data_IF_337942139406
#
_entry.id   IF_337942139406
#
_cell.length_a   1.000
_cell.length_b   1.000
_cell.length_c   1.000
_cell.angle_alpha   90.00
_cell.angle_beta   90.00
_cell.angle_gamma   90.00
#
_symmetry.space_group_name_H-M   'P 1'
#
loop_
_entity.id
_entity.type
_entity.pdbx_description
1 polymer ?
#
# COMPACT_ATOMS: atom_id res chain seq x y z
N UNK A 1 12.27 -18.25 -0.28
CA UNK A 1 11.37 -17.71 0.36
C UNK A 1 9.89 -16.94 -0.65
N UNK A 2 8.53 -17.44 -0.54
CA UNK A 2 8.04 -16.67 -1.53
C UNK A 2 6.90 -16.31 -0.21
N UNK A 3 7.17 -14.78 -0.65
CA UNK A 3 6.27 -13.55 0.53
C UNK A 3 5.18 -13.49 -0.05
N UNK A 4 4.67 -14.01 -1.09
CA UNK A 4 3.10 -14.12 -0.78
C UNK A 4 1.79 -15.23 -0.21
N UNK A 5 2.69 -16.42 0.25
CA UNK A 5 2.29 -16.96 0.83
C UNK A 5 2.27 -17.23 2.27
N UNK A 6 1.02 -17.62 3.14
CA UNK A 6 1.00 -18.17 4.28
C UNK A 6 2.37 -18.39 5.29
N UNK A 7 2.80 -17.92 6.12
CA UNK A 7 3.96 -18.49 7.35
C UNK A 7 4.26 -19.72 7.41
N UNK A 8 5.51 -20.30 6.72
CA UNK A 8 6.45 -21.40 7.40
C UNK A 8 7.24 -21.16 7.89
N UNK A 9 7.29 -21.53 9.39
CA UNK A 9 8.70 -21.67 10.07
C UNK A 9 9.62 -22.18 9.48
N UNK A 10 10.06 -22.97 8.84
CA UNK A 10 10.86 -24.17 8.13
C UNK A 10 11.52 -23.31 6.86
N UNK A 11 10.55 -22.80 6.19
CA UNK A 11 10.83 -22.40 4.91
C UNK A 11 11.37 -20.62 5.88
N UNK A 12 10.74 -20.11 6.71
CA UNK A 12 11.45 -18.82 6.66
C UNK A 12 13.14 -18.91 7.53
N UNK A 13 13.07 -20.43 7.75
CA UNK A 13 14.71 -20.21 8.80
C UNK A 13 15.28 -20.66 7.64
N UNK A 14 14.95 -21.43 6.83
CA UNK A 14 15.85 -21.75 5.19
C UNK A 14 16.51 -20.68 5.02
N UNK A 15 15.18 -19.56 4.94
CA UNK A 15 15.37 -18.41 3.97
C UNK A 15 16.70 -17.15 4.73
N UNK A 16 16.49 -16.92 5.51
CA UNK A 16 17.51 -16.44 6.83
C UNK A 16 18.76 -17.19 6.36
N UNK A 17 19.06 -18.40 6.80
CA UNK A 17 19.98 -19.48 6.67
C UNK A 17 20.43 -19.23 5.58
N UNK A 18 19.99 -19.33 4.27
CA UNK A 18 20.63 -19.87 3.25
C UNK A 18 20.57 -18.61 2.22
N UNK A 19 20.06 -17.57 2.11
CA UNK A 19 19.72 -16.42 1.59
C UNK A 19 19.83 -14.98 2.08
N UNK A 20 19.82 -14.83 3.67
CA UNK A 20 19.28 -14.02 3.62
C UNK A 20 20.12 -12.86 4.72
N UNK A 21 20.51 -14.03 5.63
CA UNK A 21 21.79 -13.49 6.96
C UNK A 21 23.07 -14.17 6.54
N UNK A 22 24.28 -13.82 7.39
CA UNK A 22 25.72 -13.94 7.09
C UNK A 22 25.43 -15.85 7.22
N UNK A 23 26.97 -15.53 7.15
CA UNK A 23 26.91 -17.73 6.51
C UNK A 23 27.21 -18.00 8.50
N UNK A 24 27.41 -17.04 9.47
CA UNK A 24 27.50 -17.33 10.72
C UNK A 24 26.50 -17.44 11.45
N UNK A 25 25.18 -17.33 10.51
CA UNK A 25 23.92 -17.50 11.19
C UNK A 25 23.61 -18.67 11.90
N UNK A 26 23.82 -18.80 12.88
CA UNK A 26 23.09 -20.41 13.71
C UNK A 26 22.13 -20.62 13.84
N UNK A 27 20.98 -21.35 13.51
CA UNK A 27 19.77 -21.85 14.03
C UNK A 27 19.85 -22.22 15.55
N UNK A 28 18.99 -21.80 16.09
CA UNK A 28 18.92 -22.06 17.64
C UNK A 28 17.59 -22.30 17.81
N UNK A 29 16.55 -23.36 17.88
CA UNK A 29 15.22 -23.42 18.45
C UNK A 29 14.94 -23.25 19.62
N UNK A 30 14.62 -22.38 20.94
CA UNK A 30 13.90 -22.59 21.88
C UNK A 30 12.87 -21.60 22.40
N UNK A 31 11.95 -22.34 22.50
CA UNK A 31 10.69 -21.68 23.14
C UNK A 31 10.81 -20.91 24.59
N UNK A 32 10.18 -20.20 24.82
CA UNK A 32 10.99 -18.84 25.76
C UNK A 32 9.53 -18.29 26.15
N UNK A 33 9.13 -19.16 27.58
CA UNK A 33 7.52 -18.78 28.14
C UNK A 33 7.45 -17.10 27.70
N UNK A 34 6.04 -16.77 27.54
CA UNK A 34 5.47 -15.35 27.67
C UNK A 34 5.31 -14.76 28.93
N UNK A 35 6.11 -13.39 29.69
CA UNK A 35 6.17 -13.00 30.76
C UNK A 35 4.51 -12.67 31.13
N UNK A 36 3.57 -12.82 32.30
CA UNK A 36 2.13 -13.00 32.34
C UNK A 36 1.75 -11.24 32.26
N UNK A 37 2.76 -10.07 32.46
CA UNK A 37 2.24 -9.15 31.60
C UNK A 37 2.31 -8.28 29.79
N UNK A 38 2.45 -9.98 29.60
CA UNK A 38 2.14 -9.18 27.58
C UNK A 38 1.01 -9.66 27.38
N UNK A 39 0.02 -8.84 27.15
CA UNK A 39 -1.58 -8.93 27.02
C UNK A 39 -1.58 -9.42 25.08
N UNK A 40 -0.92 -9.54 24.46
CA UNK A 40 -1.02 -9.69 22.97
C UNK A 40 -0.22 -10.63 22.45
N UNK A 41 1.08 -10.54 23.38
CA UNK A 41 1.87 -12.04 23.07
C UNK A 41 1.14 -13.50 24.02
N UNK A 42 1.44 -14.23 23.01
CA UNK A 42 0.98 -15.85 23.32
C UNK A 42 2.23 -16.72 23.57
N UNK A 43 2.99 -16.13 22.70
CA UNK A 43 4.38 -17.49 22.52
C UNK A 43 5.56 -16.67 21.90
N UNK A 44 6.65 -17.16 22.42
CA UNK A 44 7.76 -16.83 21.66
C UNK A 44 9.19 -18.18 21.40
N UNK A 45 9.49 -17.86 20.53
CA UNK A 45 10.56 -18.65 19.84
C UNK A 45 11.23 -18.27 19.50
N UNK A 46 12.72 -18.13 20.20
CA UNK A 46 14.26 -18.50 19.48
C UNK A 46 14.12 -18.92 17.95
N UNK A 47 14.73 -18.09 17.15
CA UNK A 47 14.88 -19.04 16.20
C UNK A 47 16.66 -19.47 15.39
N UNK A 48 17.12 -18.40 16.02
CA UNK A 48 18.57 -18.78 15.86
C UNK A 48 19.74 -17.48 16.36
N UNK A 49 20.92 -17.05 16.03
CA UNK A 49 21.36 -15.59 16.30
C UNK A 49 22.53 -15.50 15.18
N UNK A 50 23.15 -14.64 14.95
CA UNK A 50 23.90 -14.25 14.09
C UNK A 50 25.28 -12.69 14.98
N UNK A 51 26.60 -13.48 15.25
CA UNK A 51 26.97 -13.22 15.85
C UNK A 51 27.54 -11.56 15.16
N UNK A 52 27.76 -11.96 14.12
CA UNK A 52 28.60 -10.84 12.93
C UNK A 52 27.94 -9.48 13.46
N UNK A 53 26.58 -9.95 13.22
CA UNK A 53 25.48 -8.39 13.33
C UNK A 53 25.30 -7.85 14.88
N UNK A 54 25.28 -9.12 15.83
CA UNK A 54 25.06 -8.92 17.26
C UNK A 54 23.53 -8.93 17.07
N UNK A 55 22.81 -9.96 16.41
CA UNK A 55 21.59 -9.87 16.14
C UNK A 55 20.85 -11.32 16.82
N UNK A 56 19.80 -11.57 17.03
CA UNK A 56 18.71 -12.38 17.55
C UNK A 56 17.62 -12.39 16.92
N UNK A 57 17.47 -14.07 16.23
CA UNK A 57 15.70 -13.74 16.02
C UNK A 57 15.21 -14.46 16.68
N UNK A 58 13.74 -13.83 16.12
CA UNK A 58 12.62 -14.29 17.20
C UNK A 58 11.28 -14.45 16.34
N UNK A 59 10.50 -15.52 16.52
CA UNK A 59 9.01 -15.42 16.48
C UNK A 59 8.68 -15.18 17.69
N UNK A 60 7.13 -14.10 17.48
CA UNK A 60 6.13 -14.08 18.74
C UNK A 60 5.03 -14.21 17.86
N UNK A 61 4.73 -15.31 18.66
CA UNK A 61 2.97 -15.63 18.07
C UNK A 61 2.07 -14.35 19.05
N UNK A 62 0.88 -14.01 18.53
CA UNK A 62 -0.15 -13.07 19.11
C UNK A 62 -1.57 -13.39 18.83
N UNK A 63 -2.78 -13.09 19.59
CA UNK A 63 -3.42 -13.28 19.95
C UNK A 63 -4.62 -11.82 19.72
N UNK A 64 -4.06 -10.63 18.77
CA UNK A 64 -4.25 -9.79 18.23
C UNK A 64 -5.50 -9.59 17.13
N UNK A 65 -6.39 -9.46 16.91
CA UNK A 65 -7.45 -9.41 15.82
C UNK A 65 -7.63 -8.45 15.00
N UNK A 66 -6.67 -7.74 15.43
CA UNK A 66 -6.18 -6.55 13.95
C UNK A 66 -4.61 -6.34 14.47
N UNK A 67 -3.87 -5.86 13.24
CA UNK A 67 -2.35 -5.78 13.86
C UNK A 67 -2.27 -4.62 14.81
N UNK A 68 -1.84 -5.33 16.18
CA UNK A 68 -1.54 -4.05 17.04
C UNK A 68 -0.26 -3.71 17.46
N UNK A 69 -0.04 -3.07 16.08
CA UNK A 69 0.96 -2.75 15.82
C UNK A 69 2.15 -1.91 17.14
N UNK A 70 1.41 -1.17 17.35
CA UNK A 70 2.03 -0.27 18.64
C UNK A 70 1.79 -1.12 20.08
N UNK A 71 0.93 -1.50 20.24
CA UNK A 71 0.86 -2.83 21.44
C UNK A 71 2.02 -3.82 21.74
N UNK A 72 1.70 -4.76 20.62
CA UNK A 72 2.70 -6.10 20.01
C UNK A 72 4.19 -5.62 19.97
N UNK A 73 4.96 -4.56 19.44
CA UNK A 73 6.06 -3.75 19.40
C UNK A 73 6.44 -3.14 20.71
N UNK A 74 5.72 -3.00 21.92
CA UNK A 74 6.23 -2.80 23.31
C UNK A 74 6.62 -3.80 23.88
N UNK A 75 5.56 -4.79 23.84
CA UNK A 75 6.10 -5.80 24.43
C UNK A 75 6.97 -6.69 23.55
N UNK A 76 7.46 -6.76 22.53
CA UNK A 76 8.38 -6.86 22.19
C UNK A 76 9.72 -6.42 22.38
N UNK A 77 9.96 -4.76 22.42
CA UNK A 77 10.64 -4.16 22.98
C UNK A 77 10.72 -4.21 24.66
N UNK A 78 10.28 -4.43 25.24
CA UNK A 78 10.27 -5.22 26.68
C UNK A 78 11.01 -6.28 27.13
N UNK A 79 10.59 -7.30 25.93
CA UNK A 79 11.10 -8.77 26.29
C UNK A 79 12.55 -8.49 25.58
N UNK A 80 13.23 -7.85 24.42
CA UNK A 80 14.32 -7.64 24.18
C UNK A 80 15.22 -6.61 24.79
N UNK A 81 14.72 -6.23 25.69
CA UNK A 81 15.62 -5.18 27.24
C UNK A 81 15.69 -6.00 27.88
N UNK A 82 14.67 -7.11 27.90
CA UNK A 82 14.68 -8.15 29.23
C UNK A 82 16.06 -8.83 29.26
N UNK A 83 15.67 -9.36 28.39
CA UNK A 83 16.87 -10.30 27.65
C UNK A 83 18.22 -9.79 27.33
N UNK A 84 18.52 -8.09 27.35
CA UNK A 84 19.81 -7.65 27.23
C UNK A 84 20.42 -7.54 25.65
N UNK A 85 19.08 -7.76 24.78
CA UNK A 85 19.20 -7.45 23.41
C UNK A 85 18.71 -6.44 22.92
N UNK A 86 20.09 -5.87 21.86
CA UNK A 86 19.66 -4.54 21.67
C UNK A 86 19.65 -4.91 19.70
N UNK A 87 19.61 -5.69 18.98
CA UNK A 87 19.34 -5.57 17.86
C UNK A 87 18.69 -7.52 17.59
N UNK A 88 17.29 -7.16 16.84
CA UNK A 88 16.38 -8.91 16.82
C UNK A 88 16.29 -8.14 15.47
N UNK A 89 15.68 -9.23 14.52
CA UNK A 89 15.02 -9.78 13.58
C UNK A 89 13.71 -10.01 14.45
N UNK A 90 12.55 -10.15 14.24
CA UNK A 90 10.86 -10.25 14.78
C UNK A 90 10.17 -11.00 14.01
N UNK A 91 9.55 -12.23 13.19
CA UNK A 91 8.64 -11.97 13.09
C UNK A 91 7.77 -12.45 13.95
N UNK A 92 6.54 -11.51 13.66
CA UNK A 92 4.91 -11.18 14.07
C UNK A 92 4.44 -12.36 13.39
N UNK A 93 3.60 -13.65 14.24
CA UNK A 93 2.55 -14.51 13.49
C UNK A 93 1.19 -14.40 14.33
N UNK A 94 0.12 -13.74 13.96
CA UNK A 94 -0.98 -14.42 14.51
C UNK A 94 -1.20 -15.98 15.24
N UNK A 95 -2.10 -15.82 15.94
CA UNK A 95 -2.15 -17.40 16.10
C UNK A 95 -3.58 -18.36 15.73
N UNK A 96 -4.42 -17.46 15.43
CA UNK A 96 -5.16 -18.23 14.60
C UNK A 96 -5.25 -18.05 13.02
N UNK A 97 -4.35 -17.74 12.84
CA UNK A 97 -4.25 -17.37 11.04
C UNK A 97 -2.61 -17.15 10.73
N UNK A 98 -2.14 -18.06 9.81
CA UNK A 98 -0.78 -17.71 9.38
C UNK A 98 -0.66 -17.19 7.73
N UNK A 99 -2.03 -16.50 7.62
CA UNK A 99 -2.36 -15.99 6.14
C UNK A 99 -1.41 -14.95 6.15
N UNK A 100 -1.11 -14.29 7.51
CA UNK A 100 -0.62 -12.89 7.33
C UNK A 100 0.51 -12.42 8.50
N UNK A 101 1.68 -12.09 8.30
CA UNK A 101 2.43 -11.87 9.34
C UNK A 101 3.45 -10.68 8.69
N UNK A 102 4.38 -10.08 10.00
CA UNK A 102 4.78 -9.50 9.86
C UNK A 102 6.63 -9.68 9.90
N UNK A 103 7.20 -8.77 9.47
CA UNK A 103 8.61 -9.46 9.74
C UNK A 103 9.42 -7.85 9.68
N UNK A 104 9.99 -7.28 11.09
CA UNK A 104 10.61 -6.67 11.55
C UNK A 104 11.78 -6.67 12.17
N UNK A 105 12.79 -5.24 11.82
CA UNK A 105 13.88 -5.07 12.46
C UNK A 105 14.22 -4.42 13.70
N UNK A 106 14.07 -5.03 14.95
CA UNK A 106 13.91 -3.86 16.04
C UNK A 106 15.29 -4.00 16.11
N UNK A 107 15.84 -2.05 16.71
CA UNK A 107 16.90 -1.83 17.01
C UNK A 107 16.64 -0.81 18.23
N UNK A 108 18.05 -1.24 19.81
CA UNK A 108 17.41 -0.32 20.78
C UNK A 108 18.58 0.23 20.97
N UNK A 109 18.69 1.36 20.75
CA UNK A 109 20.19 1.87 21.25
C UNK A 109 20.03 3.04 22.00
N UNK A 110 21.16 3.49 22.67
CA UNK A 110 21.59 3.87 24.17
C UNK A 110 21.93 4.90 23.66
N UNK A 111 21.22 6.31 24.56
CA UNK A 111 21.50 7.60 23.98
C UNK A 111 22.03 8.47 25.36
N UNK A 112 22.52 9.01 25.38
CA UNK A 112 23.40 9.75 27.04
C UNK A 112 21.82 11.35 26.76
N UNK A 113 21.16 11.25 27.43
CA UNK A 113 20.23 12.43 27.25
C UNK A 113 20.98 13.79 27.80
N UNK A 114 20.55 15.31 27.78
CA UNK A 114 21.09 16.30 28.13
C UNK A 114 21.55 16.41 29.48
N UNK A 115 20.82 15.48 30.36
CA UNK A 115 21.13 15.64 31.91
C UNK A 115 22.60 14.52 32.19
N UNK A 116 22.88 13.67 31.28
CA UNK A 116 24.22 12.98 31.81
C UNK A 116 23.41 11.54 32.04
N UNK A 117 22.03 11.17 31.66
CA UNK A 117 21.75 9.89 31.82
C UNK A 117 22.01 9.15 30.49
N UNK A 118 21.68 7.76 30.28
CA UNK A 118 21.83 6.96 29.59
C UNK A 118 20.45 6.42 29.59
N UNK A 119 19.90 7.08 28.43
CA UNK A 119 18.35 6.30 27.71
C UNK A 119 18.28 6.07 27.19
N UNK A 120 17.06 4.39 26.89
CA UNK A 120 16.94 3.60 26.03
C UNK A 120 15.65 3.94 24.50
N UNK A 121 16.50 4.65 23.74
CA UNK A 121 15.96 5.08 22.44
C UNK A 121 15.71 3.59 21.44
N UNK A 122 14.16 3.46 21.60
CA UNK A 122 13.63 2.03 20.23
C UNK A 122 13.65 2.75 19.21
N UNK A 123 13.69 1.75 18.04
CA UNK A 123 13.63 2.05 16.47
C UNK A 123 11.86 1.97 16.24
N UNK A 124 11.67 2.88 15.82
CA UNK A 124 10.33 3.20 15.13
C UNK A 124 9.75 1.95 14.61
N UNK A 125 8.79 0.99 15.19
CA UNK A 125 8.01 -0.37 14.69
C UNK A 125 7.35 -0.05 13.56
N UNK A 126 7.07 1.25 12.99
CA UNK A 126 6.11 1.44 11.56
C UNK A 126 7.50 1.59 10.74
N UNK A 127 8.64 1.97 10.82
CA UNK A 127 9.82 2.42 9.89
C UNK A 127 10.34 1.28 9.67
N UNK A 128 10.79 -0.45 10.04
CA UNK A 128 11.20 -1.22 10.08
C UNK A 128 10.66 -2.86 10.00
N UNK A 129 9.48 -2.52 9.18
CA UNK A 129 8.71 -3.70 8.94
C UNK A 129 8.06 -3.52 8.03
N UNK A 130 7.91 -5.40 7.50
CA UNK A 130 7.35 -5.56 6.23
C UNK A 130 5.85 -6.40 6.53
N UNK A 131 4.73 -6.20 5.97
CA UNK A 131 3.88 -7.13 6.31
C UNK A 131 3.80 -7.98 4.94
N UNK A 132 3.80 -9.23 5.23
CA UNK A 132 3.72 -10.22 4.28
C UNK A 132 2.53 -11.51 4.10
N UNK A 133 2.53 -11.88 3.23
CA UNK A 133 1.42 -13.34 3.49
C UNK A 133 0.50 -12.95 2.01
N UNK A 134 -0.11 -13.81 2.16
CA UNK A 134 -1.47 -14.27 1.29
C UNK A 134 -1.93 -12.82 0.83
N UNK A 135 -2.55 -12.03 -0.78
CA UNK A 135 -3.19 -11.61 -1.02
C UNK A 135 -2.29 -10.28 -0.54
N UNK A 136 -1.13 -9.83 -0.50
CA UNK A 136 -0.41 -8.30 0.14
C UNK A 136 0.90 -8.52 -0.91
N UNK A 137 0.88 -7.56 -1.31
CA UNK A 137 1.98 -6.70 -2.51
C UNK A 137 3.53 -7.20 -1.95
N UNK A 138 4.11 -8.36 -2.82
CA UNK A 138 5.52 -8.48 -2.33
C UNK A 138 6.38 -8.41 -2.80
N UNK A 139 6.27 -7.29 -3.89
CA UNK A 139 7.24 -7.09 -5.03
C UNK A 139 8.72 -6.55 -4.14
N UNK A 140 8.18 -5.04 -3.92
CA UNK A 140 8.90 -4.86 -2.45
C UNK A 140 10.14 -5.34 -1.72
N UNK A 141 9.30 -6.15 -0.40
CA UNK A 141 9.90 -7.13 0.40
C UNK A 141 10.48 -7.97 -0.85
N UNK A 142 10.31 -9.05 -1.96
CA UNK A 142 10.90 -9.50 -2.83
C UNK A 142 12.39 -8.96 -3.64
N UNK A 143 12.30 -7.74 -3.83
CA UNK A 143 13.64 -6.96 -4.23
C UNK A 143 14.75 -7.13 -2.94
N UNK A 144 14.39 -6.48 -1.89
CA UNK A 144 15.30 -6.17 -0.65
C UNK A 144 15.66 -7.16 0.37
N UNK A 145 14.73 -8.45 0.13
CA UNK A 145 15.06 -9.40 0.74
C UNK A 145 15.72 -10.74 0.36
N UNK A 146 15.33 -11.17 -0.65
CA UNK A 146 15.52 -12.25 -1.72
C UNK A 146 16.63 -11.27 -2.56
N UNK A 147 15.99 -10.44 -3.72
CA UNK A 147 16.87 -10.56 -5.13
C UNK A 147 18.13 -10.23 -4.63
N UNK A 148 18.54 -9.31 -3.49
CA UNK A 148 19.82 -8.46 -2.90
C UNK A 148 20.93 -9.44 -2.44
N UNK A 149 20.18 -10.70 -2.00
CA UNK A 149 20.96 -11.90 -1.28
C UNK A 149 21.58 -11.62 -0.05
N UNK A 150 22.52 -12.17 0.00
CA UNK A 150 22.71 -12.13 2.19
C UNK A 150 23.10 -10.68 2.19
N UNK A 151 23.05 -10.78 3.29
CA UNK A 151 23.41 -9.53 3.95
C UNK A 151 24.94 -9.33 4.37
N UNK A 152 25.82 -8.17 3.65
CA UNK A 152 27.02 -8.00 3.85
C UNK A 152 27.62 -6.58 3.40
N UNK A 153 28.97 -7.00 3.96
CA UNK A 153 29.66 -5.32 3.49
C UNK A 153 29.47 -5.24 2.37
N UNK A 154 29.66 -3.65 1.67
CA UNK A 154 28.96 -3.21 0.46
C UNK A 154 29.74 -1.72 0.37
N UNK A 155 30.11 -1.63 -1.05
CA UNK A 155 30.44 -0.26 -1.26
C UNK A 155 29.54 0.19 -2.33
N UNK A 156 28.51 1.31 -1.49
CA UNK A 156 27.37 2.15 -2.21
C UNK A 156 28.18 3.50 -2.50
N UNK A 157 28.06 3.95 -3.97
CA UNK A 157 28.04 5.24 -4.61
C UNK A 157 29.94 6.03 -3.66
N UNK A 158 30.70 4.80 -3.46
CA UNK A 158 31.89 4.83 -3.36
C UNK A 158 31.94 5.51 -1.85
N UNK A 159 30.92 5.42 -0.62
CA UNK A 159 31.13 4.92 0.41
C UNK A 159 30.58 3.21 0.89
N UNK A 160 31.94 3.20 1.61
CA UNK A 160 31.54 1.66 2.53
C UNK A 160 30.76 1.53 3.61
N UNK A 161 29.20 0.86 3.43
CA UNK A 161 28.72 0.36 4.41
C UNK A 161 28.71 -0.97 5.07
N UNK A 162 28.35 -0.53 6.85
CA UNK A 162 28.74 -2.62 7.31
C UNK A 162 27.62 -3.58 6.86
N UNK A 163 27.47 -3.91 7.29
CA UNK A 163 26.56 -5.80 7.12
C UNK A 163 25.32 -5.41 7.81
N UNK A 164 25.46 -4.45 8.89
CA UNK A 164 24.24 -3.88 9.98
C UNK A 164 23.63 -2.84 9.50
N UNK A 165 24.51 -2.04 8.70
CA UNK A 165 23.66 -0.76 7.66
C UNK A 165 23.23 -1.19 6.49
N UNK A 166 23.83 -2.09 5.97
CA UNK A 166 23.20 -2.69 4.57
C UNK A 166 21.78 -3.14 4.98
N UNK A 167 21.60 -4.56 6.50
CA UNK A 167 20.32 -5.20 7.06
C UNK A 167 19.43 -3.68 7.07
N UNK A 168 19.77 -2.84 8.03
CA UNK A 168 18.73 -1.82 8.56
C UNK A 168 18.76 -0.94 7.14
N UNK A 169 18.99 -0.60 5.83
CA UNK A 169 18.66 -0.17 4.74
C UNK A 169 18.07 -0.91 4.37
N UNK A 170 17.89 -2.66 4.28
CA UNK A 170 16.70 -3.06 3.36
C UNK A 170 15.64 -3.01 4.31
N UNK A 171 15.47 -2.90 5.51
CA UNK A 171 13.88 -2.19 6.25
C UNK A 171 13.78 -0.96 6.22
N UNK A 172 14.64 0.18 5.82
CA UNK A 172 14.48 1.55 6.08
C UNK A 172 13.63 2.15 5.08
N UNK A 173 12.06 2.89 5.63
CA UNK A 173 11.39 3.42 4.61
C UNK A 173 11.63 4.27 3.81
N UNK A 174 12.92 5.03 4.36
CA UNK A 174 13.38 5.86 3.46
C UNK A 174 14.44 5.53 2.16
N UNK A 175 14.28 4.05 2.21
CA UNK A 175 15.14 3.45 0.99
C UNK A 175 13.96 2.80 0.20
N UNK A 176 12.68 2.33 0.93
CA UNK A 176 11.22 1.81 0.02
C UNK A 176 10.64 3.56 -0.54
N UNK A 177 10.88 4.41 0.13
CA UNK A 177 10.47 6.00 -0.43
C UNK A 177 11.07 6.06 -1.56
N UNK A 178 12.49 6.61 -1.71
CA UNK A 178 13.38 6.82 -2.54
C UNK A 178 13.32 5.79 -3.93
N UNK A 179 12.65 4.31 -3.57
CA UNK A 179 12.83 3.26 -4.60
C UNK A 179 11.48 3.51 -5.34
N UNK A 180 10.42 3.74 -4.28
CA UNK A 180 8.61 4.25 -4.88
C UNK A 180 8.42 5.47 -5.70
N UNK A 181 9.51 7.08 -5.07
CA UNK A 181 9.66 7.83 -5.94
C UNK A 181 10.24 7.43 -7.55
N UNK A 182 11.23 6.94 -7.42
CA UNK A 182 11.96 6.82 -8.73
C UNK A 182 11.04 5.42 -9.65
N UNK A 183 10.37 4.50 -8.94
CA UNK A 183 9.28 4.02 -9.91
C UNK A 183 8.06 4.71 -10.37
N UNK A 184 7.81 5.83 -9.33
CA UNK A 184 6.55 6.45 -9.95
C UNK A 184 6.93 7.63 -11.05
N UNK A 185 8.05 8.16 -10.73
CA UNK A 185 8.89 9.14 -11.91
C UNK A 185 8.94 8.49 -13.55
N UNK A 186 9.25 7.06 -13.47
CA UNK A 186 9.38 6.75 -14.37
C UNK A 186 7.85 6.29 -15.36
N UNK A 187 6.98 5.59 -14.18
CA UNK A 187 5.97 5.55 -14.76
C UNK A 187 4.81 7.25 -15.34
N UNK A 188 5.18 7.95 -14.56
CA UNK A 188 5.33 9.34 -14.69
C UNK A 188 5.61 9.45 -16.03
N UNK A 189 6.70 9.70 -16.58
CA UNK A 189 7.37 10.33 -17.57
C UNK A 189 6.50 9.59 -18.89
N UNK A 190 6.62 7.78 -19.03
CA UNK A 190 5.60 7.62 -19.68
C UNK A 190 4.20 7.49 -19.91
N UNK A 191 3.25 7.67 -18.90
CA UNK A 191 2.57 8.38 -18.91
C UNK A 191 1.98 9.66 -19.52
N UNK A 192 2.47 10.38 -19.24
CA UNK A 192 3.04 11.67 -20.12
C UNK A 192 2.75 11.55 -21.28
N UNK A 193 4.04 10.40 -21.67
CA UNK A 193 3.56 10.59 -23.30
C UNK A 193 2.45 9.65 -24.22
N UNK A 194 2.18 8.85 -23.25
CA UNK A 194 0.94 7.95 -23.74
C UNK A 194 -0.25 8.63 -23.51
N UNK A 195 -0.85 9.13 -22.10
CA UNK A 195 -1.91 9.14 -21.59
C UNK A 195 -2.62 10.67 -22.42
N UNK A 196 -3.57 11.05 -22.87
CA UNK A 196 -3.88 12.48 -23.59
C UNK A 196 -5.45 12.52 -22.62
N UNK A 197 -5.37 14.04 -21.96
CA UNK A 197 -6.72 14.30 -21.63
C UNK A 197 -7.33 15.30 -22.76
N UNK A 198 -8.52 14.93 -22.95
CA UNK A 198 -9.64 15.72 -23.60
C UNK A 198 -9.76 16.99 -23.60
N UNK A 199 -8.64 18.27 -23.15
CA UNK A 199 -8.68 19.16 -23.15
C UNK A 199 -8.16 19.83 -24.48
N UNK A 200 -9.09 20.91 -25.01
CA UNK A 200 -8.42 22.04 -25.49
C UNK A 200 -9.02 23.55 -24.87
N UNK A 201 -8.42 24.17 -24.14
CA UNK A 201 -8.51 25.79 -23.68
C UNK A 201 -8.72 26.70 -24.47
N UNK A 202 -7.82 26.53 -25.00
CA UNK A 202 -7.71 27.70 -26.11
C UNK A 202 -6.46 27.44 -27.18
N UNK A 203 -5.88 27.91 -28.12
CA UNK A 203 -4.95 28.01 -28.55
C UNK A 203 -3.42 28.64 -27.97
N UNK A 204 -3.89 29.05 -26.77
CA UNK A 204 -2.32 29.99 -25.94
C UNK A 204 -2.17 28.79 -24.69
N UNK A 205 -2.71 27.42 -25.12
CA UNK A 205 -2.51 26.60 -24.04
C UNK A 205 -1.62 25.35 -24.59
N UNK A 206 -0.44 25.23 -23.90
CA UNK A 206 0.27 24.59 -23.88
C UNK A 206 0.02 22.84 -23.18
N UNK A 207 -0.41 22.39 -24.36
CA UNK A 207 -1.13 20.65 -24.48
C UNK A 207 -0.22 20.07 -23.75
N UNK A 208 0.87 20.40 -23.76
CA UNK A 208 2.20 18.81 -22.92
C UNK A 208 2.40 19.05 -21.55
N UNK A 209 2.14 20.68 -21.34
CA UNK A 209 1.76 21.14 -20.11
C UNK A 209 1.19 20.75 -19.28
N UNK A 210 -0.39 20.85 -19.92
CA UNK A 210 -1.54 20.69 -19.61
C UNK A 210 -2.10 19.05 -19.09
N UNK A 211 -1.43 18.10 -20.19
CA UNK A 211 -1.45 16.64 -19.88
C UNK A 211 -0.79 16.67 -18.93
N UNK A 212 0.77 16.82 -18.87
CA UNK A 212 1.00 16.91 -17.53
C UNK A 212 0.88 17.09 -16.34
N UNK A 213 0.22 18.01 -15.74
CA UNK A 213 -0.51 18.21 -14.76
C UNK A 213 -1.88 17.49 -14.51
N UNK A 214 -2.87 16.97 -15.30
CA UNK A 214 -3.37 16.34 -15.54
C UNK A 214 -3.17 15.00 -15.15
N UNK A 215 -2.13 14.55 -15.67
CA UNK A 215 -1.41 13.35 -15.34
C UNK A 215 -1.07 13.17 -14.05
N UNK A 216 -0.82 14.30 -13.24
CA UNK A 216 -0.29 14.76 -11.55
C UNK A 216 -1.29 14.27 -11.22
N UNK A 217 -2.68 14.99 -11.40
CA UNK A 217 -3.93 14.67 -10.65
C UNK A 217 -4.43 13.26 -10.77
N UNK A 218 -4.67 12.83 -11.83
CA UNK A 218 -4.78 11.51 -11.65
C UNK A 218 -3.89 10.57 -10.96
N UNK A 219 -2.56 10.46 -10.36
CA UNK A 219 -2.34 10.14 -10.06
C UNK A 219 -1.91 10.29 -8.49
N UNK A 220 -2.47 11.13 -8.48
CA UNK A 220 -2.31 11.84 -6.85
C UNK A 220 -3.65 10.91 -6.41
N UNK A 221 -4.71 11.30 -7.61
CA UNK A 221 -6.17 10.71 -6.74
C UNK A 221 -6.12 9.59 -6.66
N UNK A 222 -5.02 8.16 -7.52
CA UNK A 222 -5.24 7.21 -7.52
C UNK A 222 -3.84 6.22 -6.64
N UNK A 223 -3.08 7.21 -5.95
CA UNK A 223 -2.66 7.01 -5.02
C UNK A 223 -3.49 6.98 -2.75
N UNK A 224 -4.24 8.09 -3.31
CA UNK A 224 -5.03 8.46 -2.08
C UNK A 224 -6.00 7.23 -2.48
N UNK A 225 -6.81 6.94 -3.36
CA UNK A 225 -8.19 5.70 -3.86
C UNK A 225 -7.47 4.17 -2.95
N UNK A 226 -6.01 4.33 -3.55
CA UNK A 226 -5.00 2.77 -3.01
C UNK A 226 -5.03 3.18 -2.10
N UNK A 227 -4.82 4.35 -0.89
CA UNK A 227 -4.91 4.31 0.16
C UNK A 227 -5.71 3.52 1.08
N UNK A 228 -7.00 4.45 0.64
CA UNK A 228 -8.17 4.10 1.42
C UNK A 228 -8.57 2.77 1.35
N UNK A 229 -8.39 2.10 -0.01
CA UNK A 229 -9.07 0.69 -0.29
C UNK A 229 -8.06 -0.32 0.58
N UNK A 230 -6.61 -0.20 0.86
CA UNK A 230 -5.64 -0.57 2.06
C UNK A 230 -6.58 -0.10 3.56
N UNK A 231 -7.61 0.50 3.64
CA UNK A 231 -8.29 0.66 5.02
C UNK A 231 -9.80 0.39 4.96
N UNK A 232 -9.84 -0.74 3.76
CA UNK A 232 -11.34 -1.09 3.05
C UNK A 232 -12.49 0.05 3.33
N UNK A 233 -12.18 1.09 2.60
CA UNK A 233 -12.88 2.36 2.66
C UNK A 233 -13.47 2.02 1.17
N UNK A 234 -12.86 1.36 0.37
CA UNK A 234 -13.24 1.31 -1.20
C UNK A 234 -13.20 -0.03 -1.21
N UNK A 235 -14.63 -0.77 -1.71
CA UNK A 235 -14.62 -2.13 -2.66
C UNK A 235 -13.32 -2.26 -3.04
N UNK A 236 -12.81 -4.26 -3.01
CA UNK A 236 -12.16 -4.83 -3.75
C UNK A 236 -11.96 -4.89 -5.15
N UNK A 237 -13.68 -4.89 -5.28
CA UNK A 237 -14.46 -5.55 -6.40
C UNK A 237 -14.18 -3.86 -7.43
N UNK A 238 -13.50 -3.21 -7.23
CA UNK A 238 -13.72 -1.96 -8.19
C UNK A 238 -12.00 -1.99 -8.66
N UNK A 239 -11.11 -2.81 -7.96
CA UNK A 239 -9.59 -2.91 -8.39
C UNK A 239 -9.46 -4.92 -9.22
N UNK A 240 -10.56 -5.46 -9.08
CA UNK A 240 -10.32 -7.01 -9.11
C UNK A 240 -10.67 -7.07 -10.90
N UNK A 241 -9.69 -7.16 -12.04
CA UNK A 241 -9.86 -8.03 -13.14
C UNK A 241 -11.37 -8.53 -13.43
N UNK A 242 -11.30 -9.66 -13.10
CA UNK A 242 -12.25 -10.78 -13.27
C UNK A 242 -13.58 -10.32 -12.75
N UNK A 243 -13.80 -9.31 -11.66
CA UNK A 243 -14.41 -8.94 -11.44
C UNK A 243 -15.65 -8.42 -11.95
N UNK A 244 -14.72 -7.43 -12.55
CA UNK A 244 -15.17 -6.27 -13.35
C UNK A 244 -15.45 -6.62 -14.54
N UNK A 245 -14.42 -7.10 -14.98
CA UNK A 245 -14.99 -7.94 -16.44
C UNK A 245 -16.51 -8.63 -16.56
N UNK A 246 -16.52 -9.53 -15.64
CA UNK A 246 -17.46 -10.75 -15.23
C UNK A 246 -19.00 -9.52 -15.34
N UNK A 247 -18.80 -8.86 -14.07
CA UNK A 247 -20.24 -8.41 -12.86
C UNK A 247 -20.12 -7.18 -13.24
N UNK A 248 -19.15 -5.94 -13.82
CA UNK A 248 -19.59 -4.39 -13.68
C UNK A 248 -19.71 -3.80 -15.37
N UNK A 249 -18.55 -4.07 -15.88
CA UNK A 249 -18.33 -3.63 -17.31
C UNK A 249 -18.57 -4.09 -18.24
N UNK A 250 -19.44 -3.70 -19.09
CA UNK A 250 -19.48 -4.22 -20.94
C UNK A 250 -17.83 -3.64 -21.39
N UNK A 251 -17.54 -5.01 -22.03
CA UNK A 251 -16.29 -4.85 -22.96
C UNK A 251 -15.01 -4.62 -22.28
N UNK A 252 -14.68 -4.92 -21.11
CA UNK A 252 -13.72 -4.65 -20.76
C UNK A 252 -12.34 -5.86 -20.74
N UNK A 253 -11.72 -5.72 -21.36
CA UNK A 253 -10.52 -6.17 -21.77
C UNK A 253 -9.37 -5.49 -21.06
N UNK A 254 -8.89 -5.75 -20.01
CA UNK A 254 -7.62 -5.30 -19.26
C UNK A 254 -6.38 -5.39 -20.54
N UNK A 255 -5.79 -7.05 -21.05
CA UNK A 255 -4.76 -7.08 -21.50
C UNK A 255 -4.91 -6.65 -23.17
N UNK A 256 -6.10 -6.43 -23.35
CA UNK A 256 -6.06 -5.78 -24.79
C UNK A 256 -4.81 -5.13 -25.45
N UNK A 257 -3.78 -5.42 -26.41
CA UNK A 257 -2.98 -4.76 -26.86
C UNK A 257 -3.45 -3.45 -27.60
N UNK A 258 -3.34 -2.02 -27.26
CA UNK A 258 -3.75 -1.04 -27.76
C UNK A 258 -3.15 -1.16 -28.91
N UNK A 259 -4.18 -0.97 -29.84
CA UNK A 259 -4.12 -0.57 -31.68
C UNK A 259 -3.11 0.03 -32.01
N UNK A 260 -1.84 -0.36 -32.29
CA UNK A 260 -0.80 0.56 -32.63
C UNK A 260 -1.04 1.47 -33.72
N UNK A 261 -2.26 1.38 -34.78
CA UNK A 261 -2.91 2.67 -35.86
C UNK A 261 -3.62 3.74 -35.46
N UNK A 262 -3.42 3.88 -34.18
CA UNK A 262 -4.08 5.58 -34.34
C UNK A 262 -5.66 5.79 -33.99
N UNK A 263 -6.14 4.63 -32.92
CA UNK A 263 -7.49 4.79 -32.60
C UNK A 263 -7.56 4.88 -31.07
N UNK A 264 -7.61 6.05 -30.22
CA UNK A 264 -7.48 6.41 -28.95
C UNK A 264 -8.69 5.39 -28.76
N UNK A 265 -8.38 4.15 -28.38
CA UNK A 265 -9.41 3.59 -27.48
C UNK A 265 -9.59 4.17 -25.94
N UNK A 266 -10.96 5.01 -26.01
CA UNK A 266 -11.18 5.75 -24.46
C UNK A 266 -11.37 4.40 -23.41
N UNK A 267 -10.74 4.86 -22.44
CA UNK A 267 -10.72 4.04 -21.25
C UNK A 267 -11.59 3.84 -20.75
N UNK A 268 -12.40 2.67 -20.98
CA UNK A 268 -13.26 2.58 -20.12
C UNK A 268 -13.64 1.77 -18.84
N UNK A 269 -12.82 1.49 -18.52
CA UNK A 269 -12.12 1.77 -17.09
C UNK A 269 -12.02 3.44 -16.08
N UNK A 270 -11.56 3.98 -16.54
CA UNK A 270 -11.18 5.03 -16.17
C UNK A 270 -12.41 5.94 -16.15
N UNK A 271 -13.36 5.72 -17.79
CA UNK A 271 -14.41 6.01 -17.23
C UNK A 271 -15.75 5.87 -16.50
N UNK A 272 -15.63 4.68 -16.66
CA UNK A 272 -17.05 3.58 -15.85
C UNK A 272 -16.40 4.32 -14.24
N UNK A 273 -15.28 3.26 -14.08
CA UNK A 273 -15.04 3.15 -12.24
C UNK A 273 -14.14 4.44 -11.86
N UNK A 274 -13.36 4.96 -12.10
CA UNK A 274 -12.62 5.85 -11.50
C UNK A 274 -13.29 7.13 -11.57
N UNK A 275 -13.47 7.30 -12.63
CA UNK A 275 -14.18 9.02 -12.29
C UNK A 275 -15.72 9.01 -11.82
N UNK A 276 -16.53 7.85 -12.22
CA UNK A 276 -17.66 7.87 -11.05
C UNK A 276 -16.84 7.94 -9.56
N UNK A 277 -15.90 6.79 -9.18
CA UNK A 277 -15.64 7.02 -7.98
C UNK A 277 -15.00 8.31 -7.84
N UNK A 278 -14.24 9.21 -7.77
CA UNK A 278 -13.60 10.26 -7.54
C UNK A 278 -14.71 11.19 -7.46
N UNK A 279 -15.42 11.51 -8.89
CA UNK A 279 -16.10 12.89 -8.51
C UNK A 279 -17.74 12.84 -8.06
N UNK A 280 -18.51 11.61 -8.25
CA UNK A 280 -19.76 11.26 -8.02
C UNK A 280 -20.02 10.37 -6.55
N UNK A 281 -18.71 9.96 -5.92
CA UNK A 281 -19.13 8.78 -4.99
C UNK A 281 -18.11 9.73 -3.85
N UNK A 282 -16.78 9.60 -4.09
CA UNK A 282 -15.61 10.63 -3.03
C UNK A 282 -16.47 11.39 -2.25
N UNK A 283 -16.81 12.32 -3.69
CA UNK A 283 -17.28 13.61 -3.66
C UNK A 283 -19.12 14.41 -3.52
N UNK A 284 -19.72 13.05 -3.40
CA UNK A 284 -20.90 12.68 -3.09
C UNK A 284 -21.78 12.48 -1.52
N UNK A 285 -22.34 13.07 -0.70
CA UNK A 285 -22.72 12.49 0.16
C UNK A 285 -23.90 11.19 0.31
N UNK A 286 -23.69 9.72 1.20
CA UNK A 286 -24.68 9.47 1.11
C UNK A 286 -26.05 9.69 1.93
N UNK A 287 -27.18 9.91 1.37
CA UNK A 287 -28.53 10.03 2.33
C UNK A 287 -28.63 8.76 3.06
N UNK A 288 -28.51 9.38 4.28
CA UNK A 288 -29.85 7.94 5.27
C UNK A 288 -30.77 7.37 4.72
N UNK A 289 -31.14 6.85 4.93
CA UNK A 289 -32.37 5.93 4.98
C UNK A 289 -33.12 6.43 6.01
N UNK A 290 -34.31 6.83 5.32
CA UNK A 290 -35.53 7.35 5.99
C UNK A 290 -35.79 8.98 6.05
N UNK A 291 -35.14 9.78 5.29
CA UNK A 291 -34.75 10.74 5.03
C UNK A 291 -35.53 11.57 3.34
N UNK A 292 -36.46 12.06 3.43
CA UNK A 292 -36.78 12.45 1.80
C UNK A 292 -35.89 13.42 0.84
N UNK A 293 -34.73 12.57 1.42
CA UNK A 293 -33.99 13.63 0.32
C UNK A 293 -33.46 12.31 -0.56
N UNK A 294 -33.64 12.89 -1.98
CA UNK A 294 -32.95 11.66 -2.95
C UNK A 294 -31.47 11.84 -2.58
N UNK A 295 -30.89 10.10 -2.69
CA UNK A 295 -29.52 9.93 -2.85
C UNK A 295 -28.52 10.68 -4.01
N UNK A 296 -27.83 11.09 -4.00
CA UNK A 296 -27.13 12.33 -5.31
C UNK A 296 -26.41 11.13 -5.59
N UNK A 297 -26.47 10.13 -4.78
CA UNK A 297 -25.16 9.05 -5.72
C UNK A 297 -26.19 8.21 -6.87
N UNK A 298 -26.60 8.77 -7.88
CA UNK A 298 -27.22 7.90 -8.71
C UNK A 298 -26.72 8.51 -10.22
N UNK A 299 -26.81 7.57 -11.30
CA UNK A 299 -26.91 8.01 -12.53
C UNK A 299 -27.57 9.49 -13.37
N UNK A 300 -27.07 10.11 -13.84
CA UNK A 300 -27.75 11.22 -14.25
C UNK A 300 -29.42 10.46 -15.25
N UNK A 301 -30.29 11.61 -14.83
CA UNK A 301 -31.09 10.99 -15.56
C UNK A 301 -32.09 12.24 -16.57
N UNK A 302 -31.75 12.25 -17.38
CA UNK A 302 -32.32 13.36 -18.33
C UNK A 302 -31.36 14.88 -18.53
N UNK A 303 -31.86 15.66 -19.32
CA UNK A 303 -31.00 16.94 -19.58
C UNK A 303 -31.14 17.80 -18.27
N UNK A 304 -31.45 17.78 -17.23
CA UNK A 304 -31.71 18.31 -15.84
C UNK A 304 -30.23 18.47 -15.21
N UNK A 305 -30.08 16.93 -15.64
CA UNK A 305 -28.78 16.50 -14.67
C UNK A 305 -27.80 16.85 -15.48
N UNK A 306 -27.32 17.57 -16.31
CA UNK A 306 -26.58 17.54 -17.82
C UNK A 306 -25.52 18.20 -16.65
N UNK A 307 -25.61 19.39 -16.37
CA UNK A 307 -24.44 20.26 -15.72
C UNK A 307 -24.50 19.85 -14.23
N UNK A 308 -24.67 18.83 -13.50
CA UNK A 308 -24.56 18.39 -12.31
C UNK A 308 -23.20 17.42 -11.98
N UNK A 309 -22.43 17.65 -12.00
CA UNK A 309 -20.48 16.97 -12.22
C UNK A 309 -20.70 16.11 -10.71
N UNK A 310 -21.33 16.33 -9.78
CA UNK A 310 -21.82 15.22 -8.62
C UNK A 310 -22.22 13.65 -9.23
N UNK A 311 -23.38 13.93 -9.98
CA UNK A 311 -24.10 12.60 -10.67
C UNK A 311 -23.15 11.35 -11.42
N UNK A 312 -23.14 10.29 -11.16
CA UNK A 312 -22.85 9.31 -11.67
C UNK A 312 -22.77 9.15 -13.79
N UNK A 313 -21.87 9.19 -14.30
CA UNK A 313 -22.02 9.14 -15.89
C UNK A 313 -21.76 7.75 -16.48
N UNK A 314 -21.83 7.56 -17.74
CA UNK A 314 -21.09 6.25 -18.46
C UNK A 314 -22.38 5.29 -18.05
N UNK A 315 -23.41 5.25 -17.39
CA UNK A 315 -24.49 4.34 -17.12
C UNK A 315 -24.69 2.89 -18.18
N UNK A 316 -24.48 3.06 -19.54
CA UNK A 316 -24.42 2.47 -20.36
C UNK A 316 -23.15 1.51 -20.56
N UNK A 317 -22.13 1.74 -19.72
CA UNK A 317 -21.04 1.35 -20.09
C UNK A 317 -21.02 0.09 -18.69
N UNK A 318 -22.10 0.05 -18.25
CA UNK A 318 -21.96 -0.76 -17.19
C UNK A 318 -23.00 -2.33 -17.21
N UNK A 319 -22.79 -2.98 -17.07
CA UNK A 319 -23.39 -4.50 -17.57
C UNK A 319 -24.59 -4.67 -16.02
N UNK A 320 -24.17 -3.98 -14.78
CA UNK A 320 -25.39 -3.90 -13.98
C UNK A 320 -25.48 -2.20 -12.94
N UNK A 321 -25.90 -1.65 -13.49
CA UNK A 321 -25.35 -0.50 -12.86
C UNK A 321 -26.09 -0.12 -11.39
N UNK A 322 -26.88 -0.44 -11.00
CA UNK A 322 -27.52 -0.61 -9.73
C UNK A 322 -26.33 -1.37 -8.82
N UNK A 323 -25.91 -2.47 -9.42
CA UNK A 323 -24.95 -3.64 -8.25
C UNK A 323 -23.45 -2.73 -8.08
N UNK A 324 -22.87 -2.01 -9.00
CA UNK A 324 -22.07 -0.75 -8.63
C UNK A 324 -22.53 0.49 -7.93
N UNK A 325 -23.66 0.74 -8.10
CA UNK A 325 -23.84 1.88 -6.76
C UNK A 325 -24.47 0.75 -5.55
N UNK A 326 -24.63 0.11 -5.47
CA UNK A 326 -24.97 -0.84 -4.51
C UNK A 326 -23.33 -1.27 -3.63
N UNK A 327 -22.87 -1.49 -4.15
CA UNK A 327 -21.36 -1.92 -3.93
C UNK A 327 -20.87 -0.87 -3.32
N UNK A 328 -20.92 0.80 -4.03
CA UNK A 328 -20.41 1.45 -3.82
C UNK A 328 -20.81 2.10 -2.14
N UNK A 329 -21.96 2.14 -2.44
CA UNK A 329 -22.64 2.32 -1.14
C UNK A 329 -22.88 1.87 0.36
N UNK A 330 -21.91 0.32 0.10
CA UNK A 330 -21.99 -0.25 1.11
C UNK A 330 -20.33 0.38 2.27
N UNK A 331 -19.83 1.25 1.69
CA UNK A 331 -17.94 0.98 2.02
C UNK A 331 -17.56 2.26 1.82
N UNK A 332 -17.53 3.28 0.23
CA UNK A 332 -17.19 4.24 -0.31
C UNK A 332 -17.79 5.78 0.37
N UNK A 333 -17.09 6.32 1.57
CA UNK A 333 -16.93 7.69 2.15
C UNK A 333 -17.20 8.59 1.36
N UNK A 334 -17.91 9.57 1.58
CA UNK A 334 -17.97 11.17 1.62
C UNK A 334 -16.79 11.89 1.89
N UNK A 335 -15.68 12.46 1.19
CA UNK A 335 -14.78 13.41 1.90
C UNK A 335 -14.43 14.61 1.97
N UNK A 336 -15.52 15.00 0.53
CA UNK A 336 -15.73 16.33 0.55
C UNK A 336 -14.39 17.40 0.85
N UNK A 337 -13.76 17.10 0.03
CA UNK A 337 -11.96 17.84 -0.15
C UNK A 337 -11.93 17.68 -1.53
N UNK A 338 -11.17 19.03 -2.16
CA UNK A 338 -10.94 19.22 -3.57
C UNK A 338 -10.12 18.83 -3.84
N UNK A 339 -9.76 17.55 -3.24
CA UNK A 339 -8.82 16.61 -4.65
C UNK A 339 -9.68 15.90 -5.48
N UNK A 340 -10.66 16.03 -5.12
CA UNK A 340 -11.95 14.78 -5.59
C UNK A 340 -13.18 15.81 -6.42
N UNK A 341 -13.02 17.20 -6.53
CA UNK A 341 -13.76 18.23 -7.01
C UNK A 341 -13.15 17.85 -8.79
N UNK A 342 -14.63 17.96 -9.51
CA UNK A 342 -14.73 17.67 -10.86
C UNK A 342 -14.10 19.29 -11.21
N UNK A 343 -12.89 19.58 -11.67
CA UNK A 343 -12.41 20.96 -12.78
C UNK A 343 -13.07 20.96 -13.74
N UNK A 344 -13.94 20.47 -14.63
CA UNK A 344 -14.52 20.57 -15.61
C UNK A 344 -15.39 22.07 -15.42
N UNK A 345 -14.81 23.00 -16.44
CA UNK A 345 -16.06 24.19 -16.97
C UNK A 345 -16.66 24.29 -18.37
N UNK A 346 -17.95 23.89 -18.10
CA UNK A 346 -18.84 24.11 -19.57
C UNK A 346 -19.16 24.79 -19.88
N UNK A 347 -19.35 25.72 -19.11
CA UNK A 347 -19.92 27.22 -19.23
C UNK A 347 -18.70 27.55 -20.06
N UNK A 348 -17.34 27.87 -19.92
CA UNK A 348 -16.03 27.90 -20.87
C UNK A 348 -15.29 27.03 -21.45
N UNK A 349 -16.13 26.00 -21.74
CA UNK A 349 -15.87 24.76 -22.23
C UNK A 349 -14.33 24.29 -21.95
N UNK A 350 -14.29 24.00 -21.01
CA UNK A 350 -12.81 23.94 -19.79
C UNK A 350 -13.43 22.11 -19.87
N UNK A 351 -12.35 21.62 -20.09
CA UNK A 351 -12.97 20.12 -19.84
C UNK A 351 -11.54 19.39 -19.14
N UNK A 352 -10.90 19.85 -18.05
CA UNK A 352 -9.50 19.62 -16.98
C UNK A 352 -9.61 17.79 -16.98
N UNK A 353 -10.99 17.64 -16.18
CA UNK A 353 -10.82 16.00 -15.87
C UNK A 353 -11.82 15.21 -16.36
N UNK A 354 -12.28 15.60 -17.61
CA UNK A 354 -13.30 15.04 -19.28
C UNK A 354 -14.58 14.31 -18.06
N UNK A 355 -15.11 14.48 -17.52
CA UNK A 355 -16.03 13.72 -16.85
C UNK A 355 -17.26 14.05 -17.57
#
# INVERSE_FOLDING_TARGET
MQFDKRYNRTEFVSFLKNNFLPEDFVTETAVIPPVQSMAYTSGITKLGACESLDLVVYEIRHKSKHDARVGLSKEAFRFLADEWENRALVVFVPEDNDDNYRFSLITIDLEETESGRIAKRYSNPRRYSYFLGKGIAYHTPNKYLNEKGRVKERTENGKQISAFEDLRNRFSVEVLTEAFYSELSDWYAWAVKTVRFPNKLDDTTDDDKFNAEATIRLVTRLIFVWFLKQKHLIPDEFFDEEYIAEHLLKNFCPNEVVNLFGKSEESVYYKAILQNLFFAMLNSPITPEGKDTISERRFRNGRSDYDNNKLMRYESLFTDPDLFVNIANRTVPFLNGGLFDCLDDKDNHNYIDGF
#
